data_IF_463996342805
#
_entry.id   IF_463996342805
#
_cell.length_a   1.000
_cell.length_b   1.000
_cell.length_c   1.000
_cell.angle_alpha   90.00
_cell.angle_beta   90.00
_cell.angle_gamma   90.00
#
_symmetry.space_group_name_H-M   'P 1'
#
loop_
_entity.id
_entity.type
_entity.pdbx_description
1 polymer ?
#
# COMPACT_ATOMS: atom_id res chain seq x y z
N UNK A 1 -5.90 -2.84 14.70
CA UNK A 1 -5.23 -2.76 13.79
C UNK A 1 -5.33 -4.53 13.34
N UNK A 2 -5.54 -5.82 12.39
CA UNK A 2 -5.06 -6.72 12.80
C UNK A 2 -3.30 -6.93 12.61
N UNK A 3 -3.25 -8.02 12.98
CA UNK A 3 -1.43 -8.35 13.30
C UNK A 3 -1.26 -9.23 11.95
N UNK A 4 -0.03 -9.18 11.87
CA UNK A 4 0.37 -9.52 10.02
C UNK A 4 0.34 -11.27 10.34
N UNK A 5 -0.05 -11.87 11.74
CA UNK A 5 0.51 -13.38 11.79
C UNK A 5 -0.97 -13.63 12.18
N UNK A 6 -2.30 -12.92 12.29
CA UNK A 6 -3.31 -13.17 12.45
C UNK A 6 -4.04 -13.69 11.44
N UNK A 7 -4.37 -15.30 11.68
CA UNK A 7 -5.25 -16.32 10.72
C UNK A 7 -6.34 -15.83 10.41
N UNK A 8 -6.39 -15.33 9.07
CA UNK A 8 -8.23 -15.06 8.64
C UNK A 8 -8.85 -16.34 8.34
N UNK A 9 -8.17 -17.46 7.84
CA UNK A 9 -9.11 -18.61 7.55
C UNK A 9 -8.00 -19.54 7.20
N UNK A 10 -8.29 -21.13 7.93
CA UNK A 10 -7.46 -22.09 7.97
C UNK A 10 -8.10 -22.82 7.69
N UNK A 11 -7.80 -24.46 7.13
CA UNK A 11 -8.70 -25.44 6.28
C UNK A 11 -7.96 -26.04 4.78
N UNK A 12 -8.76 -27.04 4.58
CA UNK A 12 -8.49 -27.62 3.32
C UNK A 12 -8.78 -26.89 2.13
N UNK A 13 -7.77 -26.75 0.93
CA UNK A 13 -7.77 -25.91 -0.47
C UNK A 13 -7.04 -26.76 -1.54
N UNK A 14 -7.10 -26.99 -2.64
CA UNK A 14 -7.04 -27.65 -3.79
C UNK A 14 -6.24 -26.89 -4.72
N UNK A 15 -4.84 -27.31 -4.99
CA UNK A 15 -4.39 -26.29 -5.86
C UNK A 15 -4.10 -27.59 -7.24
N UNK A 16 -4.07 -27.02 -8.40
CA UNK A 16 -3.99 -27.25 -9.42
C UNK A 16 -2.21 -27.66 -9.34
N UNK A 17 -1.64 -28.77 -9.99
CA UNK A 17 -0.36 -28.87 -10.67
C UNK A 17 0.33 -29.26 -12.05
N UNK A 18 1.37 -27.86 -11.60
CA UNK A 18 1.98 -27.50 -13.32
C UNK A 18 2.37 -28.93 -13.86
N UNK A 19 2.44 -30.33 -13.62
CA UNK A 19 2.68 -31.36 -13.99
C UNK A 19 2.07 -31.74 -14.92
N UNK A 20 1.80 -32.46 -15.79
CA UNK A 20 1.36 -33.24 -17.60
C UNK A 20 -0.03 -33.74 -17.16
N UNK A 21 0.09 -34.16 -15.89
CA UNK A 21 -1.33 -34.75 -15.46
C UNK A 21 -2.05 -33.89 -14.88
N UNK A 22 -2.13 -32.44 -14.90
CA UNK A 22 -2.85 -31.08 -14.10
C UNK A 22 -3.75 -31.41 -12.69
N UNK A 23 -3.17 -32.54 -12.12
CA UNK A 23 -3.84 -33.04 -10.77
C UNK A 23 -4.19 -31.88 -10.20
N UNK A 24 -5.30 -32.16 -9.06
CA UNK A 24 -5.56 -30.94 -7.98
C UNK A 24 -5.22 -32.11 -6.89
N UNK A 25 -3.75 -31.16 -6.01
CA UNK A 25 -3.66 -31.80 -5.04
C UNK A 25 -4.22 -30.69 -3.50
N UNK A 26 -4.71 -31.65 -2.66
CA UNK A 26 -5.07 -31.12 -1.28
C UNK A 26 -4.15 -30.86 -0.53
N UNK A 27 -4.49 -29.42 0.03
CA UNK A 27 -3.26 -28.62 0.86
C UNK A 27 -4.16 -28.03 1.94
N UNK A 28 -3.58 -28.18 3.39
CA UNK A 28 -4.02 -27.25 4.09
C UNK A 28 -3.81 -25.95 4.15
N UNK A 29 -4.29 -24.72 3.58
CA UNK A 29 -4.38 -23.83 3.67
C UNK A 29 -4.23 -22.99 4.95
N UNK A 30 -3.35 -22.01 4.88
CA UNK A 30 -3.56 -20.92 5.78
C UNK A 30 -3.18 -19.55 5.50
N UNK A 31 -4.17 -18.56 5.73
CA UNK A 31 -4.74 -16.96 5.34
C UNK A 31 -4.72 -16.45 6.67
N UNK A 32 -3.29 -14.96 6.29
CA UNK A 32 -2.80 -14.28 7.33
C UNK A 32 -3.79 -13.01 5.84
N UNK A 33 -3.11 -11.37 7.15
CA UNK A 33 -3.18 -10.62 6.31
C UNK A 33 -2.45 -10.31 5.14
N UNK A 34 -1.26 -11.22 5.33
CA UNK A 34 -0.25 -10.29 4.31
C UNK A 34 0.36 -11.66 3.46
N UNK A 35 -0.41 -12.78 3.57
CA UNK A 35 -0.02 -14.42 2.87
C UNK A 35 -0.62 -15.38 2.56
N UNK A 36 -0.87 -16.20 1.72
CA UNK A 36 -1.30 -17.58 1.73
C UNK A 36 -0.66 -18.53 1.91
N UNK A 37 -0.32 -19.43 3.31
CA UNK A 37 0.26 -20.66 3.06
C UNK A 37 -0.31 -22.04 3.07
N UNK A 38 0.70 -22.74 1.93
CA UNK A 38 -0.27 -23.92 1.66
C UNK A 38 0.81 -24.90 2.13
N UNK A 39 0.13 -25.83 2.70
CA UNK A 39 1.01 -27.12 3.70
C UNK A 39 0.50 -28.41 3.10
N UNK A 40 1.77 -29.14 2.24
CA UNK A 40 1.78 -30.23 1.52
C UNK A 40 1.28 -31.31 2.86
N UNK A 41 0.64 -32.45 2.34
CA UNK A 41 0.44 -33.20 3.22
C UNK A 41 1.48 -34.15 3.81
N UNK A 42 2.48 -33.92 2.77
CA UNK A 42 4.01 -34.62 3.63
C UNK A 42 4.67 -33.72 4.91
N UNK A 43 4.54 -34.22 5.89
CA UNK A 43 5.33 -33.43 7.41
C UNK A 43 6.81 -32.80 6.93
N UNK A 44 7.51 -33.62 5.91
CA UNK A 44 8.67 -33.53 5.45
C UNK A 44 8.81 -32.21 4.41
N UNK A 45 7.94 -31.85 3.98
CA UNK A 45 8.02 -31.03 2.86
C UNK A 45 8.00 -28.99 3.64
N UNK A 46 8.82 -28.64 2.94
CA UNK A 46 8.58 -26.87 3.51
C UNK A 46 7.09 -26.14 2.80
N UNK A 47 6.54 -25.68 3.59
CA UNK A 47 5.35 -24.83 2.59
C UNK A 47 5.35 -24.06 2.15
N UNK A 48 4.67 -24.15 1.19
CA UNK A 48 4.65 -22.51 -0.20
C UNK A 48 4.03 -21.63 0.38
N UNK A 49 4.83 -20.72 0.15
CA UNK A 49 4.02 -19.07 0.55
C UNK A 49 3.95 -18.18 -0.91
N UNK A 50 2.82 -17.54 -0.63
CA UNK A 50 1.79 -16.81 -1.88
C UNK A 50 2.11 -15.39 -0.69
N UNK A 51 2.86 -14.58 -0.91
CA UNK A 51 2.50 -13.15 -0.49
C UNK A 51 1.80 -12.51 -0.85
N UNK A 52 1.15 -11.69 -0.76
CA UNK A 52 -0.05 -10.27 -1.51
C UNK A 52 0.74 -9.45 -1.68
N UNK A 53 1.83 -8.86 -1.52
CA UNK A 53 3.22 -8.47 -2.44
C UNK A 53 3.00 -8.93 -4.32
N UNK A 54 3.49 -9.99 -4.19
CA UNK A 54 3.65 -10.73 -5.04
C UNK A 54 2.34 -11.29 -5.62
N UNK A 55 0.85 -11.05 -5.30
CA UNK A 55 -0.27 -11.39 -5.80
C UNK A 55 -0.68 -10.06 -6.44
N UNK A 56 -1.28 -10.47 -8.28
CA UNK A 56 -1.71 -9.36 -8.76
C UNK A 56 -3.36 -8.91 -8.61
N UNK A 57 -3.72 -10.43 -8.33
CA UNK A 57 -5.32 -10.30 -8.63
C UNK A 57 -5.37 -11.73 -8.37
N UNK A 58 -7.05 -12.01 -7.84
CA UNK A 58 -7.97 -13.16 -7.76
C UNK A 58 -9.49 -13.31 -8.61
N UNK A 59 -8.68 -13.92 -9.61
CA UNK A 59 -9.99 -14.20 -10.36
C UNK A 59 -10.61 -15.64 -10.23
N UNK A 60 -12.68 -15.03 -9.91
CA UNK A 60 -12.93 -16.59 -9.86
C UNK A 60 -13.76 -16.85 -11.33
N UNK A 61 -13.45 -18.16 -11.54
CA UNK A 61 -13.52 -18.51 -13.16
C UNK A 61 -15.02 -18.92 -13.08
N UNK A 62 -15.43 -20.01 -12.35
CA UNK A 62 -16.70 -20.82 -12.33
C UNK A 62 -17.30 -21.34 -11.07
N UNK A 63 -18.68 -21.76 -10.81
CA UNK A 63 -18.59 -22.56 -9.73
C UNK A 63 -19.52 -23.78 -10.84
N UNK A 64 -18.77 -24.63 -10.52
CA UNK A 64 -19.32 -26.39 -10.88
C UNK A 64 -19.82 -27.16 -9.77
N UNK A 65 -21.34 -27.38 -10.22
CA UNK A 65 -21.45 -28.70 -9.18
C UNK A 65 -21.01 -28.06 -7.44
N UNK A 66 -20.10 -28.69 -6.83
CA UNK A 66 -19.91 -28.31 -5.57
C UNK A 66 -18.61 -27.68 -5.08
N UNK A 67 -17.43 -27.35 -5.91
CA UNK A 67 -16.70 -26.95 -6.72
C UNK A 67 -16.56 -24.96 -6.79
N UNK A 68 -15.79 -24.23 -6.08
CA UNK A 68 -15.63 -22.98 -7.21
C UNK A 68 -14.01 -23.21 -7.49
N UNK A 69 -14.03 -22.65 -8.22
CA UNK A 69 -12.75 -22.78 -9.50
C UNK A 69 -12.22 -21.25 -9.64
N UNK A 70 -11.02 -20.93 -8.87
CA UNK A 70 -10.15 -19.71 -9.04
C UNK A 70 -9.10 -19.78 -9.52
N UNK A 71 -8.63 -18.51 -9.69
CA UNK A 71 -6.66 -18.63 -10.31
C UNK A 71 -6.47 -17.48 -9.49
N UNK A 72 -5.19 -17.38 -9.25
CA UNK A 72 -4.57 -16.02 -8.54
C UNK A 72 -3.64 -15.86 -9.18
N UNK A 73 -3.48 -14.91 -9.94
CA UNK A 73 -2.44 -14.00 -10.88
C UNK A 73 -1.30 -13.37 -10.04
N UNK A 74 -0.24 -13.86 -10.39
CA UNK A 74 1.04 -13.07 -9.25
C UNK A 74 1.48 -11.80 -10.28
N UNK A 75 2.44 -11.10 -9.53
CA UNK A 75 2.93 -10.21 -10.11
C UNK A 75 4.34 -10.13 -11.22
N UNK A 76 4.32 -11.59 -11.59
CA UNK A 76 5.75 -12.27 -12.43
C UNK A 76 4.42 -13.05 -13.30
N UNK A 77 3.04 -12.55 -13.60
CA UNK A 77 2.01 -12.92 -14.64
C UNK A 77 2.28 -14.84 -14.39
N UNK A 78 1.97 -15.22 -13.93
CA UNK A 78 2.42 -16.74 -13.43
C UNK A 78 0.13 -17.15 -12.37
N UNK A 79 -0.10 -18.13 -13.31
CA UNK A 79 -1.33 -18.13 -13.11
C UNK A 79 -1.37 -19.53 -11.98
N UNK A 80 -1.83 -19.37 -11.79
CA UNK A 80 -1.90 -20.46 -9.69
C UNK A 80 -3.51 -20.97 -10.03
N UNK A 81 -3.96 -22.13 -10.42
CA UNK A 81 -5.36 -22.12 -10.08
C UNK A 81 -5.48 -23.17 -8.77
N UNK A 82 -6.44 -22.95 -8.40
CA UNK A 82 -7.00 -23.65 -6.89
C UNK A 82 -9.00 -23.76 -7.29
N UNK A 83 -9.36 -24.61 -6.36
CA UNK A 83 -10.51 -24.85 -6.30
C UNK A 83 -10.31 -25.46 -4.84
N UNK A 84 -11.93 -24.95 -4.17
CA UNK A 84 -12.55 -25.38 -2.89
C UNK A 84 -13.94 -25.85 -2.81
N UNK A 85 -14.26 -26.63 -1.66
CA UNK A 85 -15.45 -26.32 -1.54
C UNK A 85 -16.92 -25.35 -1.95
N UNK A 86 -17.79 -25.24 -2.37
CA UNK A 86 -18.72 -24.00 -2.69
C UNK A 86 -18.77 -23.19 -0.94
N UNK A 87 -19.25 -24.07 -0.03
CA UNK A 87 -19.17 -23.40 1.40
C UNK A 87 -17.65 -22.99 1.94
N UNK A 88 -17.02 -23.14 1.41
CA UNK A 88 -15.66 -22.89 2.07
C UNK A 88 -15.36 -21.19 1.95
N UNK A 89 -15.60 -20.85 0.97
CA UNK A 89 -15.81 -19.81 0.42
C UNK A 89 -14.21 -18.61 0.38
N UNK A 90 -13.38 -20.22 -0.01
CA UNK A 90 -11.87 -19.74 0.16
C UNK A 90 -11.37 -18.82 -0.95
N UNK A 91 -12.25 -18.41 -1.94
CA UNK A 91 -11.91 -17.30 -3.25
C UNK A 91 -12.44 -15.55 -2.24
N UNK A 92 -13.81 -15.57 -1.90
CA UNK A 92 -13.64 -14.72 -1.36
C UNK A 92 -12.81 -13.89 0.07
N UNK A 93 -12.50 -14.96 1.02
CA UNK A 93 -11.45 -14.76 1.75
C UNK A 93 -10.14 -14.27 1.13
N UNK A 94 -9.49 -15.14 0.43
CA UNK A 94 -8.56 -14.55 -0.23
C UNK A 94 -8.63 -13.38 -1.32
N UNK A 95 -9.49 -12.42 -1.93
CA UNK A 95 -10.35 -11.46 -2.51
C UNK A 95 -10.29 -10.29 -1.29
N UNK A 96 -10.69 -10.76 -0.56
CA UNK A 96 -10.99 -9.59 0.82
C UNK A 96 -9.63 -9.41 1.25
N UNK A 97 -9.03 -10.43 2.00
CA UNK A 97 -7.65 -10.23 2.61
C UNK A 97 -6.52 -9.46 1.35
N UNK A 98 -6.53 -9.92 0.31
CA UNK A 98 -6.10 -8.90 -0.98
C UNK A 98 -5.82 -7.53 -0.57
N UNK A 99 -7.69 -7.10 -1.01
CA UNK A 99 -7.65 -5.98 -0.95
C UNK A 99 -7.90 -4.95 0.36
N UNK A 100 -8.00 -5.59 1.43
CA UNK A 100 -7.43 -5.22 2.56
C UNK A 100 -6.13 -5.00 2.35
N UNK A 101 -5.37 -5.40 2.46
CA UNK A 101 -3.86 -5.34 2.60
C UNK A 101 -3.66 -4.60 1.43
N UNK A 102 -3.96 -4.12 0.44
CA UNK A 102 -3.79 -3.41 -1.16
C UNK A 102 -4.06 -1.61 -0.08
N UNK A 103 -5.12 -1.75 0.26
CA UNK A 103 -6.07 -0.50 0.95
C UNK A 103 -4.82 -0.04 2.04
N UNK A 104 -4.14 -1.09 2.68
CA UNK A 104 -3.34 -0.73 4.13
C UNK A 104 -2.29 0.20 3.42
N UNK A 105 -1.19 -0.39 2.22
CA UNK A 105 -0.67 -0.17 1.62
C UNK A 105 -0.89 1.20 1.09
N UNK A 106 -1.61 1.34 0.38
CA UNK A 106 -2.39 2.96 -0.25
C UNK A 106 -2.34 4.13 0.65
N UNK A 107 -2.80 3.41 1.83
CA UNK A 107 -3.14 4.70 2.82
C UNK A 107 -1.26 4.96 3.44
N UNK A 108 -0.75 3.86 3.69
CA UNK A 108 0.65 4.12 4.27
C UNK A 108 1.49 5.02 3.68
N UNK A 109 1.12 4.55 2.15
CA UNK A 109 2.37 5.94 0.86
C UNK A 109 1.30 6.74 0.97
N UNK A 110 0.40 7.15 1.09
CA UNK A 110 -0.05 8.39 0.99
C UNK A 110 0.07 8.88 2.48
N UNK A 111 0.15 8.76 3.54
CA UNK A 111 0.62 9.26 4.95
C UNK A 111 1.99 10.19 4.56
N UNK A 112 2.81 8.79 4.22
CA UNK A 112 4.43 9.05 3.84
C UNK A 112 4.62 9.89 3.31
N UNK A 113 3.66 10.20 2.06
CA UNK A 113 3.89 10.99 1.15
C UNK A 113 3.50 12.73 1.44
N UNK A 114 2.58 12.77 2.46
CA UNK A 114 1.79 13.70 2.89
C UNK A 114 3.02 14.28 3.89
N UNK A 115 3.59 13.00 4.66
CA UNK A 115 4.74 13.75 5.82
C UNK A 115 5.86 14.33 5.10
N UNK A 116 6.48 13.54 3.96
CA UNK A 116 7.61 14.26 3.29
C UNK A 116 7.19 15.58 2.79
N UNK A 117 5.62 16.13 2.52
CA UNK A 117 5.48 17.34 1.83
C UNK A 117 5.07 18.24 3.13
N UNK A 118 4.72 17.92 4.35
CA UNK A 118 4.22 19.42 5.40
C UNK A 118 6.18 18.93 6.57
N UNK A 119 6.29 19.97 6.89
CA UNK A 119 6.59 21.73 6.05
C UNK A 119 8.50 21.72 5.85
N UNK A 120 8.68 21.59 4.48
CA UNK A 120 10.09 22.87 4.07
C UNK A 120 9.05 24.15 3.66
N UNK A 121 7.83 24.21 4.43
CA UNK A 121 7.18 25.77 3.97
C UNK A 121 6.74 26.18 5.49
N UNK A 122 7.59 26.09 6.47
CA UNK A 122 7.64 26.98 7.41
C UNK A 122 9.22 27.81 7.72
N UNK A 123 9.74 27.95 6.96
CA UNK A 123 11.33 28.52 6.54
C UNK A 123 10.97 29.64 5.39
N UNK A 124 10.99 30.88 6.08
CA UNK A 124 11.00 32.07 5.66
C UNK A 124 9.52 32.73 4.78
N UNK A 125 9.03 33.57 4.98
CA UNK A 125 9.66 34.94 4.75
C UNK A 125 10.30 35.61 5.81
N UNK A 126 11.04 35.33 7.08
CA UNK A 126 11.22 36.76 8.23
C UNK A 126 12.24 37.49 7.44
N UNK A 127 13.08 37.02 7.08
CA UNK A 127 14.20 38.13 6.33
C UNK A 127 13.69 38.96 5.35
N UNK A 128 12.96 39.10 5.03
CA UNK A 128 12.33 40.15 3.95
C UNK A 128 12.27 41.03 4.55
N UNK A 129 11.25 41.10 5.85
CA UNK A 129 10.48 42.10 6.39
C UNK A 129 11.51 42.98 7.36
N UNK A 130 12.85 42.19 8.01
CA UNK A 130 13.79 42.82 8.77
C UNK A 130 14.53 43.59 7.54
N UNK A 131 15.16 44.09 6.43
CA UNK A 131 15.68 44.35 5.48
C UNK A 131 14.84 45.89 5.06
N UNK A 132 13.74 45.40 5.08
CA UNK A 132 12.94 46.69 4.58
C UNK A 132 12.58 48.04 5.82
N UNK A 133 12.61 47.14 7.33
CA UNK A 133 12.65 48.19 7.99
C UNK A 133 14.07 49.01 8.50
N UNK A 134 15.07 48.15 8.11
CA UNK A 134 16.42 48.85 8.02
C UNK A 134 16.64 49.56 7.01
N UNK A 135 16.24 49.92 5.62
CA UNK A 135 16.54 50.65 5.04
C UNK A 135 15.31 51.93 5.05
N UNK A 136 14.59 51.57 5.89
CA UNK A 136 13.30 53.07 5.99
C UNK A 136 14.03 53.70 7.00
N UNK A 137 14.76 53.38 8.18
CA UNK A 137 15.50 54.54 9.37
C UNK A 137 16.76 55.31 8.90
N UNK A 138 16.92 54.89 7.33
CA UNK A 138 18.23 55.97 6.95
C UNK A 138 17.34 56.80 5.86
N UNK A 139 16.60 57.93 5.84
CA UNK A 139 16.27 59.23 5.44
C UNK A 139 17.20 60.62 5.97
N UNK A 140 17.99 60.70 4.94
CA UNK A 140 18.96 62.07 5.93
C UNK A 140 18.13 63.15 5.50
N UNK A 141 18.35 63.96 6.80
CA UNK A 141 17.44 64.98 7.11
C UNK A 141 17.70 65.73 5.65
N UNK A 142 16.82 66.66 5.54
CA UNK A 142 17.05 67.81 4.15
C UNK A 142 17.30 68.99 5.13
N UNK A 143 18.16 69.60 4.47
CA UNK A 143 18.57 71.37 4.84
C UNK A 143 16.85 71.95 4.86
N UNK A 144 16.95 73.06 6.06
CA UNK A 144 15.89 73.75 6.27
C UNK A 144 16.63 75.13 5.09
N UNK A 145 15.65 75.78 4.25
CA UNK A 145 16.00 76.75 3.67
C UNK A 145 16.43 78.38 4.54
N UNK A 146 17.66 78.91 4.22
CA UNK A 146 18.27 79.89 4.97
C UNK A 146 17.40 80.94 3.64
N UNK A 147 16.83 82.43 5.17
CA UNK A 147 16.12 83.63 4.27
C UNK A 147 17.36 84.29 3.85
N UNK A 148 17.04 84.72 2.71
CA UNK A 148 17.86 85.76 2.04
C UNK A 148 17.90 87.01 2.26
N UNK A 149 18.59 87.84 2.27
CA UNK A 149 18.30 89.25 3.50
C UNK A 149 17.99 90.37 2.02
N UNK A 150 17.54 91.25 2.54
CA UNK A 150 16.68 92.32 1.81
C UNK A 150 17.64 93.82 1.91
N UNK A 151 17.91 94.20 0.83
CA UNK A 151 18.02 95.60 0.46
C UNK A 151 18.32 96.01 -1.38
N UNK A 152 18.31 97.34 -1.34
CA UNK A 152 17.26 98.40 -0.69
C UNK A 152 15.99 98.84 -1.82
#
# INVERSE_FOLDING_TARGET
MKSPDEVLREGELEKRSDSLFQLWKKKRGVLTSDRLSLFPASPRARPKELRFHSILKVDCVERTGKYVYFTIVTTDHKEIDFRCAGESCWNAAIALALIDFQNRRALQDFRSRQERTAPAALAAPAEAAEAAVAAAASEPSRPSPQPKPRTP
#
